data_IF_247178009087
#
_entry.id   IF_247178009087
#
_cell.length_a   1.000
_cell.length_b   1.000
_cell.length_c   1.000
_cell.angle_alpha   90.00
_cell.angle_beta   90.00
_cell.angle_gamma   90.00
#
_symmetry.space_group_name_H-M   'P 1'
#
loop_
_entity.id
_entity.type
_entity.pdbx_description
1 polymer ?
#
# COMPACT_ATOMS: atom_id res chain seq x y z
N UNK A 1 -22.16 8.54 -5.84
CA UNK A 1 -20.37 9.03 -6.39
C UNK A 1 -19.55 8.14 -5.60
N UNK A 2 -18.94 7.83 -6.87
CA UNK A 2 -17.92 6.46 -6.46
C UNK A 2 -16.73 7.20 -6.14
N UNK A 3 -16.07 7.12 -4.78
CA UNK A 3 -15.05 7.97 -4.58
C UNK A 3 -13.63 7.21 -5.30
N UNK A 4 -13.59 7.92 -6.17
CA UNK A 4 -11.95 7.34 -6.95
C UNK A 4 -11.03 6.38 -5.96
N UNK A 5 -10.86 5.70 -5.84
CA UNK A 5 -9.00 5.28 -4.86
C UNK A 5 -8.80 6.34 -4.78
N UNK A 6 -8.05 7.14 -3.57
CA UNK A 6 -7.10 7.41 -3.44
C UNK A 6 -5.70 6.94 -3.40
N UNK A 7 -5.88 5.72 -4.13
CA UNK A 7 -4.34 5.16 -4.12
C UNK A 7 -4.11 4.58 -5.69
N UNK A 8 -3.32 5.03 -6.15
CA UNK A 8 -2.43 4.14 -7.86
C UNK A 8 -2.22 3.13 -7.65
N UNK A 9 -2.65 2.16 -8.87
CA UNK A 9 -2.14 0.79 -9.04
C UNK A 9 -1.42 1.20 -10.28
N UNK A 10 -0.18 0.64 -10.94
CA UNK A 10 0.89 0.74 -11.80
C UNK A 10 -0.13 -0.08 -13.18
N UNK A 11 -0.08 0.37 -14.33
CA UNK A 11 -0.48 -0.63 -15.06
C UNK A 11 -0.06 -1.83 -15.57
N UNK A 12 0.74 -1.72 -15.42
CA UNK A 12 1.34 -3.65 -15.35
C UNK A 12 1.44 -4.13 -14.52
N UNK A 13 1.37 -3.81 -13.45
CA UNK A 13 0.31 -4.91 -12.23
C UNK A 13 -0.54 -4.95 -12.29
N UNK A 14 -1.96 -3.92 -12.90
CA UNK A 14 -3.04 -3.90 -12.92
C UNK A 14 -3.18 -5.28 -14.28
N UNK A 15 -2.52 -4.99 -15.48
CA UNK A 15 -2.57 -6.56 -15.90
C UNK A 15 -2.26 -7.90 -15.38
N UNK A 16 -1.25 -7.93 -14.58
CA UNK A 16 -1.16 -9.41 -13.65
C UNK A 16 -2.00 -9.70 -12.05
N UNK A 17 -2.75 -8.76 -12.36
CA UNK A 17 -3.66 -8.89 -11.14
C UNK A 17 -4.90 -9.23 -11.78
N UNK A 18 -5.32 -9.30 -12.64
CA UNK A 18 -6.13 -9.34 -13.87
C UNK A 18 -6.02 -11.15 -14.42
N UNK A 19 -4.77 -11.27 -14.25
CA UNK A 19 -4.40 -12.86 -14.37
C UNK A 19 -4.31 -13.68 -13.19
N UNK A 20 -4.19 -13.24 -11.98
CA UNK A 20 -4.00 -13.87 -10.68
C UNK A 20 -4.98 -12.87 -9.64
N UNK A 21 -6.04 -14.15 -9.46
CA UNK A 21 -7.03 -14.16 -8.79
C UNK A 21 -6.46 -13.54 -7.31
N UNK A 22 -5.48 -14.77 -7.11
CA UNK A 22 -4.80 -15.12 -5.34
C UNK A 22 -4.42 -13.35 -5.22
N UNK A 23 -3.49 -13.14 -6.12
CA UNK A 23 -3.23 -11.75 -5.51
C UNK A 23 -4.00 -10.34 -5.82
N UNK A 24 -4.80 -10.32 -6.90
CA UNK A 24 -5.78 -9.73 -6.74
C UNK A 24 -6.75 -9.24 -5.83
N UNK A 25 -6.50 -10.62 -5.19
CA UNK A 25 -7.37 -10.29 -4.08
C UNK A 25 -6.71 -10.10 -2.61
N UNK A 26 -5.83 -10.39 -2.65
CA UNK A 26 -4.65 -10.17 -1.44
C UNK A 26 -4.77 -8.11 -1.65
N UNK A 27 -4.26 -7.95 -2.59
CA UNK A 27 -4.38 -6.25 -3.10
C UNK A 27 -5.59 -5.42 -2.90
N UNK A 28 -6.51 -6.01 -3.22
CA UNK A 28 -8.31 -6.09 -2.98
C UNK A 28 -8.77 -5.71 -1.30
N UNK A 29 -8.09 -6.72 -0.50
CA UNK A 29 -7.97 -6.29 0.73
C UNK A 29 -7.32 -5.27 1.58
N UNK A 30 -5.93 -5.34 0.99
CA UNK A 30 -4.75 -4.37 1.75
C UNK A 30 -4.72 -3.28 1.29
N UNK A 31 -5.05 -2.80 -0.25
CA UNK A 31 -4.83 -1.43 0.29
C UNK A 31 -6.27 -0.65 -0.02
N UNK A 32 -7.47 -0.75 -0.04
CA UNK A 32 -8.37 -0.18 0.59
C UNK A 32 -8.68 0.12 2.67
N UNK A 33 -8.01 -0.93 3.47
CA UNK A 33 -7.82 -1.15 4.82
C UNK A 33 -6.49 0.03 4.71
N UNK A 34 -5.36 0.13 4.11
CA UNK A 34 -4.01 0.35 4.36
C UNK A 34 -4.60 2.25 4.23
N UNK A 35 -5.27 2.65 3.09
CA UNK A 35 -6.04 3.92 2.95
C UNK A 35 -6.47 3.96 3.69
N UNK A 36 -7.65 3.94 4.41
CA UNK A 36 -8.62 4.00 5.21
C UNK A 36 -7.76 3.95 6.52
N UNK A 37 -6.82 3.30 6.86
CA UNK A 37 -5.67 3.30 7.87
C UNK A 37 -5.17 4.97 7.72
N UNK A 38 -4.55 4.91 7.12
CA UNK A 38 -3.93 6.14 6.19
C UNK A 38 -4.13 7.56 6.81
N UNK A 39 -5.59 7.49 6.14
CA UNK A 39 -6.69 8.81 6.30
C UNK A 39 -6.85 9.13 7.76
N UNK A 40 -6.68 7.59 8.54
CA UNK A 40 -7.31 7.97 10.10
C UNK A 40 -6.21 8.51 10.94
N UNK A 41 -5.20 8.99 10.50
CA UNK A 41 -3.95 9.39 10.62
C UNK A 41 -4.08 11.08 10.66
N UNK A 42 -4.59 11.58 9.88
CA UNK A 42 -4.92 13.24 9.16
C UNK A 42 -3.54 13.47 9.10
N UNK A 43 -2.80 12.60 8.57
CA UNK A 43 -1.57 12.77 7.83
C UNK A 43 -1.83 12.75 6.23
N UNK A 44 -1.19 14.02 5.66
CA UNK A 44 -1.09 13.75 3.98
C UNK A 44 -0.46 12.82 3.24
N UNK A 45 -0.47 12.04 2.77
CA UNK A 45 -0.11 10.42 2.33
C UNK A 45 -0.72 10.53 1.20
N UNK A 46 0.17 9.67 -0.20
CA UNK A 46 0.23 8.74 -1.24
C UNK A 46 0.46 7.28 -0.82
N UNK A 47 -0.35 6.60 -1.51
CA UNK A 47 -0.53 4.99 -1.32
C UNK A 47 -0.65 4.76 -2.84
N UNK A 48 0.66 3.50 -2.83
CA UNK A 48 0.80 3.61 -4.49
C UNK A 48 0.90 1.87 -4.19
N UNK A 49 0.28 1.06 -5.90
CA UNK A 49 1.11 -0.40 -5.94
C UNK A 49 1.45 -0.34 -7.21
N UNK A 50 3.04 -0.87 -7.14
CA UNK A 50 3.49 -1.15 -8.15
C UNK A 50 4.26 -2.32 -8.18
N UNK A 51 5.14 -2.41 -9.46
CA UNK A 51 6.22 -3.66 -10.09
C UNK A 51 7.36 -2.77 -9.55
N UNK A 52 8.19 -3.85 -8.75
CA UNK A 52 9.54 -3.16 -8.96
C UNK A 52 10.60 -3.44 -10.24
N UNK A 53 11.64 -2.99 -10.15
CA UNK A 53 12.42 -3.44 -11.50
C UNK A 53 12.84 -4.44 -11.39
N UNK A 54 13.07 -5.39 -10.56
CA UNK A 54 13.30 -6.77 -10.12
C UNK A 54 12.20 -7.67 -10.32
N UNK A 55 10.86 -7.16 -10.46
CA UNK A 55 9.60 -8.11 -10.68
C UNK A 55 8.74 -8.45 -9.65
N UNK A 56 9.24 -7.29 -8.23
CA UNK A 56 8.73 -7.76 -7.09
C UNK A 56 7.49 -6.84 -6.55
N UNK A 57 5.71 -7.47 -6.05
CA UNK A 57 5.30 -6.52 -6.10
C UNK A 57 5.22 -5.72 -4.83
N UNK A 58 5.06 -4.31 -5.21
CA UNK A 58 5.56 -3.39 -3.77
C UNK A 58 4.22 -2.66 -3.64
N UNK A 59 3.84 -2.33 -2.58
CA UNK A 59 2.94 -1.71 -1.68
C UNK A 59 3.79 -0.20 -1.34
N UNK A 60 3.58 1.10 -1.93
CA UNK A 60 4.72 2.03 -1.56
C UNK A 60 3.62 3.14 -0.75
N UNK A 61 4.03 3.62 0.47
CA UNK A 61 3.02 4.38 1.11
C UNK A 61 4.07 5.85 1.30
N UNK A 62 3.89 7.11 0.91
CA UNK A 62 4.45 8.19 1.00
C UNK A 62 3.67 8.64 2.28
N UNK A 63 4.08 9.16 2.94
CA UNK A 63 3.29 10.33 4.12
C UNK A 63 4.03 10.92 5.30
N UNK A 64 3.31 12.37 5.42
CA UNK A 64 4.06 12.86 5.86
C UNK A 64 4.30 13.03 7.61
N UNK A 65 5.32 12.31 7.85
CA UNK A 65 5.21 11.74 9.08
C UNK A 65 6.24 12.75 9.95
N UNK A 66 6.17 13.29 11.01
CA UNK A 66 7.32 13.97 11.56
C UNK A 66 8.12 13.61 12.56
N UNK A 67 8.53 12.19 12.91
CA UNK A 67 8.90 11.43 13.96
C UNK A 67 9.24 9.95 13.16
N UNK A 68 10.64 9.68 13.72
CA UNK A 68 10.54 8.04 13.17
C UNK A 68 9.68 6.74 13.68
N UNK A 69 9.53 7.07 15.19
CA UNK A 69 8.41 6.41 15.45
C UNK A 69 6.97 6.43 15.19
N UNK A 70 6.54 7.94 14.66
CA UNK A 70 5.62 8.06 14.16
C UNK A 70 5.48 6.97 12.60
N UNK A 71 6.57 7.17 11.77
CA UNK A 71 6.91 6.26 10.62
C UNK A 71 6.66 4.59 11.01
N UNK A 72 7.95 4.12 12.20
CA UNK A 72 7.73 2.78 12.40
C UNK A 72 6.25 2.25 13.00
N UNK A 73 5.59 3.55 13.73
CA UNK A 73 4.40 2.74 13.93
C UNK A 73 3.02 2.79 13.17
N UNK A 74 3.14 3.92 11.82
CA UNK A 74 2.40 3.45 10.38
C UNK A 74 3.09 2.30 9.54
N UNK A 75 4.14 1.98 9.15
CA UNK A 75 4.69 0.74 9.10
C UNK A 75 4.32 -0.54 9.50
N UNK A 76 4.02 -0.30 10.64
CA UNK A 76 3.78 -1.57 11.58
C UNK A 76 2.47 -2.05 11.18
N UNK A 77 1.60 -0.98 11.56
CA UNK A 77 0.13 -1.21 10.93
C UNK A 77 -0.05 -1.61 9.86
N UNK A 78 0.49 -0.91 8.95
CA UNK A 78 0.43 -0.93 7.38
C UNK A 78 1.00 -2.66 7.24
N UNK A 79 2.06 -3.35 7.84
CA UNK A 79 2.94 -4.62 7.60
C UNK A 79 1.70 -5.33 8.10
N UNK A 80 0.88 -5.66 9.12
CA UNK A 80 0.01 -5.64 9.77
C UNK A 80 -1.81 -6.42 8.95
N UNK A 81 -1.70 -5.06 8.37
CA UNK A 81 -2.91 -4.94 7.23
C UNK A 81 -2.79 -6.08 6.45
N UNK A 82 -1.54 -5.83 5.62
CA UNK A 82 -1.04 -6.72 4.67
C UNK A 82 -0.78 -8.08 5.05
N UNK A 83 -0.51 -8.41 6.35
CA UNK A 83 -0.34 -9.49 6.36
C UNK A 83 -1.55 -10.73 7.03
N UNK A 84 -2.79 -10.01 7.49
CA UNK A 84 -3.65 -10.68 7.32
C UNK A 84 -4.91 -10.29 6.11
N UNK A 85 -4.71 -9.47 4.88
CA UNK A 85 -4.69 -9.91 3.64
C UNK A 85 -4.26 -11.16 2.83
N UNK A 86 -2.85 -11.20 3.45
CA UNK A 86 -2.38 -12.58 3.02
C UNK A 86 -2.74 -13.97 3.47
N UNK A 87 -3.64 -14.21 4.78
CA UNK A 87 -3.64 -14.92 5.20
C UNK A 87 -3.57 -16.14 5.10
N UNK A 88 -1.62 -16.11 5.23
CA UNK A 88 -0.77 -17.24 5.06
C UNK A 88 -0.44 -17.32 3.56
N UNK A 89 -1.09 -17.06 2.49
CA UNK A 89 -0.77 -17.18 1.28
C UNK A 89 0.31 -17.05 0.98
N UNK A 90 1.11 -17.68 0.21
CA UNK A 90 2.84 -17.28 -0.40
C UNK A 90 2.45 -16.30 -1.13
N UNK A 91 2.36 -15.55 -1.01
CA UNK A 91 2.56 -14.25 -2.25
C UNK A 91 3.41 -13.27 -1.70
N UNK A 92 4.78 -13.04 -2.18
CA UNK A 92 5.67 -11.31 -1.71
C UNK A 92 5.16 -10.46 -1.90
N UNK A 93 4.64 -9.57 -1.16
CA UNK A 93 4.70 -8.47 -1.51
C UNK A 93 5.37 -7.49 -0.54
N UNK A 94 6.35 -6.61 -1.17
CA UNK A 94 6.93 -5.48 -0.16
C UNK A 94 5.83 -4.72 0.79
N UNK A 95 6.37 -4.04 1.53
CA UNK A 95 5.41 -2.79 1.95
C UNK A 95 6.79 -1.52 2.33
N UNK A 96 6.64 -0.45 1.70
CA UNK A 96 7.83 0.32 1.71
C UNK A 96 6.73 1.85 2.23
N UNK A 97 7.85 2.56 3.74
CA UNK A 97 7.37 3.79 3.60
C UNK A 97 8.27 4.47 3.24
N UNK A 98 8.06 5.98 3.08
CA UNK A 98 8.58 6.92 2.97
C UNK A 98 8.52 8.25 3.12
N UNK A 99 9.04 8.80 3.70
CA UNK A 99 8.37 10.36 3.90
C UNK A 99 7.91 11.31 2.45
N UNK A 100 6.64 11.76 2.56
CA UNK A 100 5.85 12.27 1.59
C UNK A 100 6.96 13.80 1.36
N UNK A 101 7.48 14.22 0.38
CA UNK A 101 7.86 15.55 -0.34
C UNK A 101 7.19 16.89 0.78
N UNK A 102 7.60 18.11 1.08
CA UNK A 102 6.52 18.97 1.09
C UNK A 102 6.47 19.27 -0.20
N UNK A 103 5.14 19.81 -0.11
CA UNK A 103 4.62 20.77 -1.25
C UNK A 103 5.47 21.66 -1.59
N UNK A 104 5.78 22.31 -2.82
CA UNK A 104 6.43 23.47 -3.36
C UNK A 104 5.26 24.57 -3.43
#
# INVERSE_FOLDING_TARGET
MTAQPSYEIEPRLQALLAQDAGLAQVFAEALPEIEKFLLSTGLRHRLEARLTRGGEYLIRMQVAYRSREERDRIWDRAAQILERARAGRDIHILCGISRLPPAH
#
